data_IF_171442502499
#
_entry.id   IF_171442502499
#
_cell.length_a   1.000
_cell.length_b   1.000
_cell.length_c   1.000
_cell.angle_alpha   90.00
_cell.angle_beta   90.00
_cell.angle_gamma   90.00
#
_symmetry.space_group_name_H-M   'P 1'
#
loop_
_entity.id
_entity.type
_entity.pdbx_description
1 polymer ?
#
# COMPACT_ATOMS: atom_id res chain seq x y z
N UNK A 1 6.31 -0.71 6.67
CA UNK A 1 5.33 -1.10 6.97
C UNK A 1 4.79 -0.85 8.21
N UNK A 2 5.21 -1.37 9.58
CA UNK A 2 4.57 -1.09 10.65
C UNK A 2 4.89 0.38 11.27
N UNK A 3 6.14 0.90 10.74
CA UNK A 3 5.37 2.57 11.13
C UNK A 3 4.41 3.42 10.48
N UNK A 4 3.82 3.16 9.00
CA UNK A 4 3.24 3.95 8.44
C UNK A 4 1.62 3.58 8.70
N UNK A 5 1.53 2.28 9.54
CA UNK A 5 0.31 1.87 10.14
C UNK A 5 0.09 2.78 11.37
N UNK A 6 1.04 2.72 11.77
CA UNK A 6 1.02 3.45 13.40
C UNK A 6 1.13 4.99 13.19
N UNK A 7 1.33 5.46 12.07
CA UNK A 7 1.52 7.26 11.58
C UNK A 7 -0.26 7.24 11.07
N UNK A 8 -0.83 6.52 10.42
CA UNK A 8 -2.26 6.86 9.81
C UNK A 8 -2.89 6.55 11.15
N UNK A 9 -3.15 5.38 11.88
CA UNK A 9 -3.90 5.12 13.59
C UNK A 9 -3.54 6.99 14.22
N UNK A 10 -2.49 7.34 14.29
CA UNK A 10 -2.27 8.92 14.60
C UNK A 10 -3.26 9.37 14.25
N UNK A 11 -2.83 9.73 12.71
CA UNK A 11 -3.69 10.81 11.72
C UNK A 11 -5.18 10.11 12.62
N UNK A 12 -6.11 9.39 12.06
CA UNK A 12 -7.10 8.83 12.01
C UNK A 12 -7.79 9.32 13.64
N UNK A 13 -6.76 8.97 14.85
CA UNK A 13 -7.16 9.80 16.38
C UNK A 13 -7.07 11.22 16.40
N UNK A 14 -6.73 11.72 15.20
CA UNK A 14 -6.34 13.56 15.19
C UNK A 14 -7.60 13.93 14.62
N UNK A 15 -8.33 13.38 13.86
CA UNK A 15 -9.11 13.33 12.89
C UNK A 15 -10.09 14.69 13.66
N UNK A 16 -10.57 15.33 13.15
CA UNK A 16 -11.94 16.16 13.93
C UNK A 16 -13.41 15.85 13.14
N UNK A 17 -14.28 16.09 13.18
CA UNK A 17 -15.48 15.60 13.43
C UNK A 17 -15.91 16.39 12.04
N UNK A 18 -15.20 17.00 11.62
CA UNK A 18 -15.57 18.33 10.52
C UNK A 18 -14.82 17.95 9.19
N UNK A 19 -13.47 17.00 9.46
CA UNK A 19 -13.17 16.12 8.30
C UNK A 19 -13.29 14.67 7.96
N UNK A 20 -14.77 14.31 8.65
CA UNK A 20 -14.85 12.72 8.28
C UNK A 20 -14.78 11.99 7.01
N UNK A 21 -14.29 12.64 5.93
CA UNK A 21 -14.21 12.72 4.71
C UNK A 21 -12.50 11.87 4.42
N UNK A 22 -11.87 13.07 5.22
CA UNK A 22 -10.28 12.61 5.17
C UNK A 22 -10.04 11.58 6.20
N UNK A 23 -10.71 11.44 7.58
CA UNK A 23 -10.63 10.05 8.11
C UNK A 23 -11.28 8.95 7.56
N UNK A 24 -12.10 8.84 6.91
CA UNK A 24 -12.57 7.96 5.83
C UNK A 24 -11.49 7.10 5.24
N UNK A 25 -11.33 8.25 4.25
CA UNK A 25 -9.84 7.65 3.37
C UNK A 25 -8.65 7.55 4.14
N UNK A 26 -8.14 7.96 5.40
CA UNK A 26 -7.13 7.06 6.26
C UNK A 26 -7.93 6.04 6.65
N UNK A 27 -8.86 5.85 7.23
CA UNK A 27 -9.16 4.55 7.11
C UNK A 27 -8.95 3.34 6.42
N UNK A 28 -9.35 3.73 4.68
CA UNK A 28 -9.21 3.39 3.61
C UNK A 28 -7.73 2.48 3.12
N UNK A 29 -7.04 3.68 3.44
CA UNK A 29 -5.74 3.82 2.93
C UNK A 29 -4.61 2.47 3.77
N UNK A 30 -5.21 2.84 4.99
CA UNK A 30 -4.98 1.63 6.56
C UNK A 30 -5.27 0.16 6.33
N UNK A 31 -6.59 0.06 5.72
CA UNK A 31 -6.93 -1.39 4.86
C UNK A 31 -6.31 -2.16 4.09
N UNK A 32 -6.04 -0.88 3.05
CA UNK A 32 -5.27 -1.12 1.83
C UNK A 32 -4.23 -1.68 2.06
N UNK A 33 -3.18 -0.94 2.93
CA UNK A 33 -1.49 -1.08 3.58
C UNK A 33 -1.57 -2.56 4.51
N UNK A 34 -2.74 -2.70 5.17
CA UNK A 34 -2.38 -4.01 5.19
C UNK A 34 -2.31 -5.31 4.58
N UNK A 35 -3.80 -5.17 3.54
CA UNK A 35 -3.79 -6.30 2.58
C UNK A 35 -2.33 -6.45 1.77
N UNK A 36 -1.68 -5.19 1.28
CA UNK A 36 -0.62 -5.41 0.51
C UNK A 36 0.34 -6.30 1.48
N UNK A 37 0.52 -5.55 1.90
CA UNK A 37 1.56 -6.53 3.37
C UNK A 37 1.11 -7.94 3.36
N UNK A 38 -0.15 -8.09 3.63
CA UNK A 38 -0.47 -9.89 3.48
C UNK A 38 -0.13 -10.60 2.23
N UNK A 39 -0.38 -9.56 1.57
CA UNK A 39 -0.05 -10.21 0.29
C UNK A 39 1.41 -10.12 -0.34
N UNK A 40 2.56 -9.31 -0.10
CA UNK A 40 3.47 -9.67 -0.22
C UNK A 40 4.47 -10.98 0.82
N UNK A 41 3.64 -11.17 2.09
CA UNK A 41 4.12 -11.95 3.08
C UNK A 41 3.93 -13.50 2.29
N UNK A 42 2.48 -13.33 1.84
CA UNK A 42 2.38 -14.58 0.91
C UNK A 42 3.01 -14.95 -0.20
N UNK A 43 3.06 -13.82 -1.07
CA UNK A 43 4.39 -14.02 -2.24
C UNK A 43 5.67 -14.37 -1.83
N UNK A 44 6.18 -14.04 -0.63
CA UNK A 44 7.39 -14.27 -0.02
C UNK A 44 7.41 -15.88 0.50
N UNK A 45 6.36 -16.68 1.08
CA UNK A 45 6.69 -17.41 1.21
C UNK A 45 5.89 -18.95 0.27
N UNK A 46 4.81 -18.27 -1.23
CA UNK A 46 5.01 -19.73 -1.65
C UNK A 46 5.28 -19.96 -2.86
N UNK A 47 6.07 -18.76 -3.53
CA UNK A 47 7.25 -18.65 -4.26
C UNK A 47 6.54 -18.93 -5.76
N UNK A 48 5.42 -19.43 -6.31
CA UNK A 48 4.83 -20.53 -7.64
C UNK A 48 3.65 -19.11 -7.68
N UNK A 49 3.61 -18.63 -9.22
CA UNK A 49 2.16 -17.98 -9.84
C UNK A 49 1.82 -16.75 -8.81
N UNK A 50 3.10 -15.97 -8.50
CA UNK A 50 3.18 -14.43 -8.17
C UNK A 50 2.83 -13.46 -9.05
N UNK A 51 2.42 -13.66 -10.03
CA UNK A 51 2.21 -12.36 -11.11
C UNK A 51 0.94 -11.70 -11.15
N UNK A 52 0.09 -12.77 -11.11
CA UNK A 52 -1.20 -12.15 -10.74
C UNK A 52 -1.48 -11.58 -9.65
N UNK A 53 -0.91 -11.69 -8.60
CA UNK A 53 -1.13 -11.17 -7.18
C UNK A 53 -0.30 -9.48 -6.92
N UNK A 54 1.10 -10.04 -7.92
CA UNK A 54 1.73 -9.14 -7.98
C UNK A 54 1.19 -7.45 -8.73
N UNK A 55 0.71 -7.86 -9.86
CA UNK A 55 -0.49 -7.26 -10.68
C UNK A 55 -1.58 -6.95 -9.59
N UNK A 56 -2.51 -7.31 -9.21
CA UNK A 56 -3.28 -6.98 -8.49
C UNK A 56 -2.40 -6.30 -7.06
N UNK A 57 -1.55 -6.08 -6.49
CA UNK A 57 -0.46 -5.50 -5.84
C UNK A 57 -0.70 -4.24 -6.08
N UNK A 58 0.14 -4.19 -7.06
CA UNK A 58 0.72 -2.81 -8.07
C UNK A 58 -0.98 -1.98 -8.17
N UNK A 59 -2.04 -2.69 -8.72
CA UNK A 59 -3.37 -1.91 -8.80
C UNK A 59 -4.17 -1.03 -7.57
N UNK A 60 -3.97 -2.33 -6.30
CA UNK A 60 -3.90 -1.85 -5.16
C UNK A 60 -3.36 -0.53 -4.67
N UNK A 61 -1.86 -0.64 -4.94
CA UNK A 61 -0.70 0.97 -4.26
C UNK A 61 -1.09 2.18 -5.58
N UNK A 62 -2.06 1.73 -6.48
CA UNK A 62 -2.29 3.17 -6.80
C UNK A 62 -3.22 3.94 -7.00
N UNK A 63 -4.49 2.63 -6.36
CA UNK A 63 -5.68 3.43 -5.75
C UNK A 63 -5.20 4.32 -4.33
N UNK A 64 -4.36 3.61 -3.52
CA UNK A 64 -3.91 4.23 -1.86
C UNK A 64 -2.96 5.21 -2.11
N UNK A 65 -1.94 5.71 -3.46
CA UNK A 65 -1.80 6.94 -3.88
C UNK A 65 -2.24 8.02 -4.38
N UNK A 66 -3.52 7.55 -4.70
CA UNK A 66 -4.42 8.67 -5.10
C UNK A 66 -5.38 8.70 -3.92
N UNK A 67 -5.62 8.32 -3.02
CA UNK A 67 -5.99 8.35 -2.13
C UNK A 67 -5.32 9.43 -0.79
N UNK A 68 -3.90 8.90 -0.91
CA UNK A 68 -2.92 9.83 0.18
C UNK A 68 -2.47 11.27 -0.76
N UNK A 69 -2.56 11.38 -1.89
CA UNK A 69 -2.38 12.78 -3.11
C UNK A 69 -3.63 14.11 -2.47
N UNK A 70 -5.14 12.82 -1.74
CA UNK A 70 -6.10 13.62 -1.51
C UNK A 70 -5.91 13.79 0.45
N UNK A 71 -4.91 13.50 1.01
CA UNK A 71 -4.78 13.67 2.66
C UNK A 71 -3.82 14.29 2.68
N UNK A 72 -2.42 14.31 1.40
CA UNK A 72 -1.31 15.15 1.71
C UNK A 72 -0.33 14.86 3.08
N UNK A 73 -0.07 13.75 2.87
CA UNK A 73 0.36 13.44 4.21
C UNK A 73 2.05 12.97 3.74
N UNK A 74 3.19 13.67 3.73
CA UNK A 74 4.18 13.00 2.62
C UNK A 74 5.43 12.26 3.62
N UNK A 75 5.39 11.93 4.65
CA UNK A 75 5.50 10.51 5.29
C UNK A 75 4.90 9.48 4.83
N UNK A 76 3.49 8.96 4.35
CA UNK A 76 2.74 8.32 4.30
C UNK A 76 2.83 7.83 2.63
N UNK A 77 3.10 9.11 1.79
CA UNK A 77 3.54 9.28 0.66
C UNK A 77 4.84 8.67 -0.05
N UNK A 78 6.06 9.05 0.48
CA UNK A 78 7.24 8.47 0.45
C UNK A 78 6.76 6.39 0.60
N UNK A 79 6.74 6.41 1.95
CA UNK A 79 6.50 5.28 2.29
C UNK A 79 6.10 4.26 1.24
N UNK A 80 4.62 4.73 0.71
CA UNK A 80 4.09 3.98 -0.96
C UNK A 80 4.98 4.20 -1.66
N UNK A 81 5.89 5.26 -2.31
CA UNK A 81 6.75 5.12 -3.25
C UNK A 81 7.92 3.99 -3.17
N UNK A 82 8.30 3.80 -1.64
CA UNK A 82 9.17 2.60 -1.68
C UNK A 82 8.61 1.17 -1.92
N UNK A 83 7.20 1.53 -1.64
CA UNK A 83 6.48 0.12 -1.72
C UNK A 83 6.62 0.05 -2.87
N UNK A 84 5.84 0.75 -3.67
CA UNK A 84 5.57 0.72 -4.97
C UNK A 84 6.71 0.42 -5.84
N UNK A 85 8.24 0.44 -5.62
CA UNK A 85 9.81 0.17 -6.37
C UNK A 85 9.80 -1.22 -6.09
N UNK A 86 9.32 -1.95 -5.13
CA UNK A 86 9.69 -3.09 -4.39
C UNK A 86 8.63 -3.95 -5.09
N UNK A 87 7.51 -3.56 -5.25
CA UNK A 87 6.63 -4.45 -6.50
C UNK A 87 6.84 -4.24 -7.68
N UNK A 88 7.38 -3.57 -8.26
CA UNK A 88 7.74 -2.74 -9.64
C UNK A 88 9.21 -3.86 -9.73
N UNK A 89 9.90 -3.97 -9.14
CA UNK A 89 10.87 -5.24 -8.88
C UNK A 89 10.86 -6.38 -8.90
N UNK A 90 9.52 -6.44 -8.02
CA UNK A 90 9.30 -8.11 -8.05
C UNK A 90 8.52 -8.60 -9.41
N UNK A 91 7.52 -7.71 -10.11
CA UNK A 91 7.12 -7.87 -11.12
C UNK A 91 8.09 -7.92 -12.69
N UNK A 92 9.19 -7.47 -12.10
CA UNK A 92 10.21 -7.23 -13.43
C UNK A 92 11.04 -9.04 -12.98
N UNK A 93 11.42 -8.82 -11.91
CA UNK A 93 11.74 -10.91 -11.55
C UNK A 93 11.22 -11.62 -12.27
N UNK A 94 9.78 -11.70 -11.35
CA UNK A 94 9.01 -12.70 -12.10
C UNK A 94 8.90 -12.92 -13.55
N UNK A 95 8.76 -11.37 -14.35
CA UNK A 95 8.69 -11.69 -16.05
C UNK A 95 9.75 -11.99 -16.65
N UNK A 96 11.27 -12.16 -16.00
CA UNK A 96 12.45 -12.66 -16.59
C UNK A 96 11.79 -13.76 -16.51
N UNK A 97 11.71 -14.46 -15.73
CA UNK A 97 11.32 -16.20 -14.97
C UNK A 97 10.02 -16.69 -16.11
N UNK A 98 9.29 -15.69 -16.54
CA UNK A 98 8.84 -16.14 -17.97
C UNK A 98 8.97 -16.52 -19.24
N UNK A 99 10.37 -15.86 -19.60
CA UNK A 99 11.00 -16.11 -20.79
C UNK A 99 11.85 -17.42 -21.06
#
# INVERSE_FOLDING_TARGET
MSAAIARIRRLERKCRPTEARGCEDLRRIELALERIKLRLETIAIIGLNVHPLLTETKSMLLEVRKLIGEVGDPYIAALLAELGNEVEKLLVETKMWEV
#
